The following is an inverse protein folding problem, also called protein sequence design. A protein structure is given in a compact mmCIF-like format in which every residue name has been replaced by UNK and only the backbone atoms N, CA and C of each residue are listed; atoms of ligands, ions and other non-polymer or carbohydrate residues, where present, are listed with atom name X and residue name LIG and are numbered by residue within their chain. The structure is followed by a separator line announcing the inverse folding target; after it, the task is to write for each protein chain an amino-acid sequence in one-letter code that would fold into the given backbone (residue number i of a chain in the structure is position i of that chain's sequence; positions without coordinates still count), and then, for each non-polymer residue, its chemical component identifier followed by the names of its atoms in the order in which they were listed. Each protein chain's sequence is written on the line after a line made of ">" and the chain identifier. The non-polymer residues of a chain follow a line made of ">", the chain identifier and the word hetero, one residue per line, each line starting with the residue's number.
data_IF_927220789601
#
_entry.id   IF_927220789601
#
_cell.length_a   1.000
_cell.length_b   1.000
_cell.length_c   1.000
_cell.angle_alpha   90.00
_cell.angle_beta   90.00
_cell.angle_gamma   90.00
#
_symmetry.space_group_name_H-M   'P 1'
#
loop_
_entity.id
_entity.type
_entity.pdbx_description
1 polymer ?
#
# COMPACT_ATOMS: atom_id res chain seq x y z
N UNK A 1 -9.64 7.44 -23.96
CA UNK A 1 -10.03 6.03 -23.53
C UNK A 1 -11.57 5.83 -24.07
N UNK A 2 -12.01 5.30 -24.63
CA UNK A 2 -13.56 4.87 -25.11
C UNK A 2 -14.16 3.26 -24.71
N UNK A 3 -15.06 3.27 -23.71
CA UNK A 3 -15.22 2.11 -23.41
C UNK A 3 -17.48 2.39 -23.16
N UNK A 4 -17.42 0.92 -23.44
CA UNK A 4 -18.77 0.63 -23.34
C UNK A 4 -19.54 -0.03 -21.88
N UNK A 5 -20.36 0.07 -21.19
CA UNK A 5 -20.72 -0.65 -20.16
C UNK A 5 -22.05 -1.22 -20.18
N UNK A 6 -21.79 -2.69 -19.69
CA UNK A 6 -23.01 -3.46 -20.10
C UNK A 6 -23.49 -4.34 -19.47
N UNK A 7 -25.09 -4.45 -19.17
CA UNK A 7 -25.10 -5.41 -18.50
C UNK A 7 -24.77 -7.12 -19.29
N UNK A 8 -24.41 -7.98 -18.64
CA UNK A 8 -24.30 -9.35 -19.16
C UNK A 8 -24.52 -10.53 -18.09
N UNK A 9 -24.86 -11.80 -18.76
CA UNK A 9 -24.67 -12.98 -17.81
C UNK A 9 -23.76 -13.44 -16.83
N UNK A 10 -22.54 -13.06 -16.96
CA UNK A 10 -21.21 -13.43 -16.33
C UNK A 10 -21.89 -13.11 -14.38
N UNK A 11 -21.20 -13.43 -13.96
CA UNK A 11 -20.88 -13.15 -12.29
C UNK A 11 -20.44 -11.62 -12.28
N UNK A 12 -21.03 -10.92 -11.71
CA UNK A 12 -20.45 -9.27 -11.29
C UNK A 12 -19.17 -9.19 -10.95
N UNK A 13 -18.73 -8.49 -11.71
CA UNK A 13 -17.88 -7.70 -11.04
C UNK A 13 -17.87 -6.77 -10.23
N UNK A 14 -16.47 -7.01 -8.89
CA UNK A 14 -16.52 -6.28 -7.69
C UNK A 14 -15.04 -6.11 -7.54
N UNK A 15 -15.26 -5.07 -6.16
CA UNK A 15 -14.03 -4.59 -6.01
C UNK A 15 -12.74 -5.59 -5.70
N UNK A 16 -11.82 -5.64 -6.70
CA UNK A 16 -10.37 -6.20 -6.34
C UNK A 16 -9.08 -5.41 -6.11
N UNK A 17 -8.08 -5.42 -5.47
CA UNK A 17 -7.02 -5.09 -5.36
C UNK A 17 -6.55 -4.19 -6.54
N UNK A 18 -6.57 -2.32 -5.99
CA UNK A 18 -6.05 -1.82 -7.56
C UNK A 18 -7.37 -1.26 -8.11
N UNK A 19 -8.77 -1.93 -7.83
CA UNK A 19 -9.82 -1.29 -8.03
C UNK A 19 -9.98 -0.73 -9.48
N UNK A 20 -9.70 -1.13 -10.33
CA UNK A 20 -9.69 -0.71 -11.87
C UNK A 20 -8.58 0.11 -12.43
N UNK A 21 -8.15 0.48 -11.45
CA UNK A 21 -6.11 1.36 -11.82
C UNK A 21 -4.99 0.45 -12.37
N UNK A 22 -5.32 -1.20 -11.81
CA UNK A 22 -4.50 -1.60 -12.60
C UNK A 22 -4.54 -2.18 -14.12
N UNK A 23 -5.89 -2.11 -14.68
CA UNK A 23 -6.66 -2.71 -15.92
C UNK A 23 -5.82 -1.29 -16.68
N UNK A 24 -5.93 -0.32 -16.10
CA UNK A 24 -6.09 1.98 -16.83
C UNK A 24 -4.76 1.32 -16.70
N UNK A 25 -3.74 1.16 -15.66
CA UNK A 25 -2.16 1.39 -15.81
C UNK A 25 -1.72 0.32 -16.85
N UNK A 26 -2.11 -0.77 -16.97
CA UNK A 26 -1.68 -2.21 -17.88
C UNK A 26 -1.78 -1.43 -19.71
N UNK A 27 -2.41 -0.79 -19.57
CA UNK A 27 -3.09 -0.29 -20.75
C UNK A 27 -1.73 1.29 -20.88
N UNK A 28 -2.01 2.04 -20.42
CA UNK A 28 -1.18 3.12 -20.32
C UNK A 28 0.02 2.89 -20.03
N UNK A 29 1.00 2.07 -19.52
CA UNK A 29 1.99 1.71 -18.96
C UNK A 29 2.24 0.83 -20.56
N UNK A 30 2.23 0.31 -20.92
CA UNK A 30 1.76 -0.67 -22.16
C UNK A 30 2.01 -0.06 -23.31
N UNK A 31 1.43 1.33 -23.13
CA UNK A 31 1.61 2.47 -24.49
C UNK A 31 2.57 3.25 -24.21
N UNK A 32 3.20 3.95 -23.16
CA UNK A 32 4.67 4.29 -23.11
C UNK A 32 5.58 3.36 -23.36
N UNK A 33 5.58 2.29 -23.08
CA UNK A 33 6.93 0.91 -23.38
C UNK A 33 6.66 1.23 -24.80
N UNK A 34 5.74 0.77 -25.50
CA UNK A 34 5.36 0.77 -27.13
C UNK A 34 6.25 2.41 -27.68
N UNK A 35 5.81 3.51 -26.97
CA UNK A 35 6.14 5.45 -27.38
C UNK A 35 7.80 4.73 -27.34
N UNK A 36 8.32 4.30 -26.06
CA UNK A 36 9.65 4.21 -26.01
C UNK A 36 10.26 3.70 -26.94
N UNK A 37 9.72 2.31 -27.23
CA UNK A 37 10.98 1.28 -28.04
C UNK A 37 10.68 2.50 -29.50
N UNK A 38 9.46 2.93 -30.01
CA UNK A 38 8.98 3.47 -31.50
C UNK A 38 10.43 4.77 -31.50
N UNK A 39 10.37 5.65 -30.48
CA UNK A 39 11.16 6.27 -30.21
C UNK A 39 12.69 6.29 -30.38
N UNK A 40 13.28 4.45 -30.10
CA UNK A 40 14.50 4.61 -29.79
C UNK A 40 15.11 5.03 -27.87
N UNK A 41 13.73 5.41 -27.41
CA UNK A 41 14.27 5.74 -26.14
C UNK A 41 13.95 5.12 -25.22
N UNK A 42 14.94 4.91 -24.23
CA UNK A 42 15.29 3.57 -22.62
C UNK A 42 13.91 4.07 -22.08
N UNK A 43 13.36 3.00 -21.85
CA UNK A 43 12.02 2.94 -20.84
C UNK A 43 12.00 3.90 -19.31
N UNK A 44 13.22 3.43 -18.47
CA UNK A 44 13.15 4.38 -17.60
C UNK A 44 13.70 5.56 -18.20
N UNK A 45 14.31 6.09 -18.73
CA UNK A 45 14.55 7.61 -19.59
C UNK A 45 13.43 8.39 -20.21
N UNK A 46 12.43 7.97 -20.37
CA UNK A 46 11.18 8.52 -21.04
C UNK A 46 10.59 8.66 -19.88
N UNK A 47 10.42 8.00 -18.64
CA UNK A 47 9.64 8.07 -17.32
C UNK A 47 10.11 9.06 -16.74
N UNK A 48 11.72 9.41 -16.77
CA UNK A 48 12.49 10.23 -15.36
C UNK A 48 12.24 11.79 -17.11
N UNK A 49 11.91 11.52 -17.63
CA UNK A 49 11.80 13.18 -18.47
C UNK A 49 10.07 13.76 -18.24
N UNK A 50 9.49 12.52 -17.62
CA UNK A 50 8.14 12.62 -17.73
C UNK A 50 7.14 12.53 -16.46
N UNK A 51 7.71 12.54 -15.22
CA UNK A 51 7.33 11.61 -14.00
C UNK A 51 7.36 13.47 -13.43
N UNK A 52 6.08 13.76 -12.19
CA UNK A 52 5.60 14.30 -11.56
C UNK A 52 6.69 14.80 -10.23
N UNK A 53 7.02 15.79 -9.75
CA UNK A 53 7.81 15.76 -9.00
C UNK A 53 7.23 16.41 -7.76
N UNK A 54 7.68 16.57 -6.34
CA UNK A 54 7.44 17.19 -5.17
C UNK A 54 7.36 18.77 -5.45
N UNK A 55 5.55 19.28 -5.02
CA UNK A 55 5.74 21.02 -4.98
C UNK A 55 5.13 21.03 -6.78
N UNK A 56 4.65 20.39 -7.66
CA UNK A 56 3.96 19.78 -8.68
C UNK A 56 2.35 19.93 -8.71
N UNK A 57 1.96 20.92 -9.42
CA UNK A 57 0.64 20.61 -9.91
C UNK A 57 0.38 19.54 -10.42
N UNK A 58 -0.37 18.33 -10.53
CA UNK A 58 -1.15 17.39 -10.92
C UNK A 58 -2.68 17.48 -11.88
N UNK A 59 -2.36 17.98 -12.84
CA UNK A 59 -3.93 18.66 -13.75
C UNK A 59 -4.50 17.37 -14.07
N UNK A 60 -4.52 16.43 -14.10
CA UNK A 60 -5.34 14.76 -14.17
C UNK A 60 -5.20 14.38 -12.98
N UNK A 61 -4.65 14.85 -12.09
CA UNK A 61 -5.21 14.04 -10.66
C UNK A 61 -5.66 14.93 -9.57
N UNK A 62 -7.01 15.24 -9.79
CA UNK A 62 -7.87 16.19 -9.07
C UNK A 62 -7.34 17.62 -9.37
N UNK A 63 -6.50 18.38 -9.49
CA UNK A 63 -5.54 19.60 -9.98
C UNK A 63 -5.01 19.88 -8.51
N UNK A 64 -4.04 18.55 -7.72
CA UNK A 64 -3.61 18.82 -6.14
C UNK A 64 -2.09 19.12 -6.74
N UNK A 65 -1.44 19.56 -5.53
CA UNK A 65 0.11 19.60 -5.26
C UNK A 65 0.56 18.08 -5.20
N UNK A 66 1.81 17.67 -5.70
CA UNK A 66 2.14 16.67 -5.31
C UNK A 66 3.04 16.69 -3.83
N UNK A 67 2.35 16.91 -2.81
CA UNK A 67 2.77 17.42 -1.71
C UNK A 67 4.38 16.30 -1.09
N UNK A 68 4.57 15.17 -1.76
CA UNK A 68 5.47 14.30 -0.96
C UNK A 68 5.66 13.44 -1.92
N UNK A 69 6.90 13.05 -2.38
CA UNK A 69 7.32 12.50 -3.78
C UNK A 69 8.79 11.57 -3.79
N UNK A 70 8.66 10.74 -3.78
CA UNK A 70 10.23 10.04 -4.05
C UNK A 70 10.29 9.14 -5.37
N UNK A 71 9.33 9.93 -6.41
CA UNK A 71 9.43 8.87 -7.57
C UNK A 71 10.77 8.30 -8.60
N UNK A 72 11.71 9.53 -8.69
CA UNK A 72 13.13 9.63 -9.15
C UNK A 72 13.79 8.81 -8.70
N UNK A 73 13.32 8.67 -6.88
CA UNK A 73 14.45 7.62 -6.45
C UNK A 73 14.13 6.34 -6.75
N UNK A 74 12.84 6.37 -6.70
CA UNK A 74 12.14 4.51 -7.07
C UNK A 74 12.84 4.37 -8.59
N UNK A 75 12.52 5.18 -9.51
CA UNK A 75 13.33 4.64 -10.76
C UNK A 75 14.57 4.20 -10.75
N UNK A 76 15.61 5.05 -9.72
CA UNK A 76 17.04 4.90 -9.86
C UNK A 76 17.35 3.93 -9.25
N UNK A 77 16.48 3.52 -7.78
CA UNK A 77 16.32 2.09 -7.47
C UNK A 77 16.30 0.69 -8.00
N UNK A 78 15.29 1.06 -8.81
CA UNK A 78 15.12 -0.41 -9.31
C UNK A 78 15.59 -0.47 -10.39
N UNK A 79 16.18 0.79 -11.45
CA UNK A 79 17.36 0.51 -13.14
C UNK A 79 18.50 -0.02 -11.88
N UNK A 80 19.14 0.62 -11.22
CA UNK A 80 20.30 -0.16 -10.24
C UNK A 80 20.27 -1.68 -9.62
N UNK A 81 18.92 -2.12 -9.34
CA UNK A 81 18.68 -3.03 -8.71
C UNK A 81 18.14 -4.58 -9.12
N UNK A 82 17.89 -4.52 -10.33
CA UNK A 82 17.42 -4.87 -11.80
C UNK A 82 18.66 -5.62 -12.17
N UNK A 83 19.62 -4.35 -12.47
CA UNK A 83 20.56 -4.23 -13.61
C UNK A 83 20.37 -4.13 -15.10
N UNK A 84 20.04 -3.03 -15.03
CA UNK A 84 19.08 -2.85 -16.03
C UNK A 84 19.99 -2.74 -17.48
N UNK A 85 20.63 -1.77 -16.98
CA UNK A 85 21.93 -1.21 -18.11
C UNK A 85 22.78 -2.78 -19.12
N UNK A 86 22.92 -3.82 -18.18
CA UNK A 86 23.59 -5.07 -18.52
C UNK A 86 22.56 -5.99 -18.91
N UNK A 87 21.40 -5.79 -18.60
CA UNK A 87 20.14 -6.81 -19.08
C UNK A 87 19.42 -6.23 -19.82
N UNK A 88 19.26 -5.37 -20.51
CA UNK A 88 18.13 -4.75 -21.35
C UNK A 88 19.03 -5.04 -22.36
N UNK A 89 18.17 -5.49 -23.92
CA UNK A 89 16.10 -5.29 -23.42
C UNK A 89 16.36 -7.27 -23.23
N UNK A 90 17.39 -8.02 -23.79
CA UNK A 90 17.20 -9.22 -23.16
C UNK A 90 18.66 -10.37 -23.83
N UNK A 91 18.92 -11.37 -23.37
CA UNK A 91 19.87 -11.85 -23.33
C UNK A 91 19.45 -13.71 -23.68
N UNK A 92 20.13 -13.99 -24.73
CA UNK A 92 20.55 -15.39 -25.35
C UNK A 92 20.99 -16.09 -23.59
N UNK A 93 20.04 -17.60 -23.12
CA UNK A 93 20.70 -18.23 -22.79
C UNK A 93 21.23 -19.51 -23.12
N UNK A 94 20.90 -19.88 -24.63
CA UNK A 94 21.46 -20.65 -24.90
C UNK A 94 19.82 -22.04 -24.83
N UNK A 95 20.03 -23.23 -25.52
CA UNK A 95 18.86 -24.21 -25.67
C UNK A 95 17.59 -23.43 -25.79
N UNK A 96 17.17 -22.48 -26.49
CA UNK A 96 15.73 -21.54 -27.11
C UNK A 96 15.54 -20.90 -25.64
N UNK A 97 16.07 -21.17 -24.81
CA UNK A 97 15.79 -20.14 -23.72
C UNK A 97 15.82 -18.34 -23.75
N UNK A 98 15.66 -17.26 -23.23
CA UNK A 98 16.14 -16.59 -23.84
C UNK A 98 15.75 -15.79 -22.07
N UNK A 99 16.90 -14.41 -21.14
CA UNK A 99 16.08 -14.32 -19.90
C UNK A 99 15.92 -12.25 -21.25
N UNK A 100 14.75 -11.72 -20.46
CA UNK A 100 14.73 -10.49 -20.87
C UNK A 100 14.09 -9.89 -19.46
N UNK A 101 14.23 -8.36 -19.30
CA UNK A 101 13.79 -7.26 -18.43
C UNK A 101 12.79 -6.59 -19.16
N UNK A 102 11.77 -6.26 -18.51
CA UNK A 102 10.70 -4.99 -18.76
C UNK A 102 10.15 -4.48 -17.51
N UNK A 103 9.59 -3.16 -17.57
CA UNK A 103 9.39 -2.27 -16.38
C UNK A 103 8.34 -1.70 -16.57
N UNK A 104 7.51 -1.04 -15.47
CA UNK A 104 6.64 -0.69 -15.24
C UNK A 104 6.63 0.46 -14.30
N UNK A 105 5.43 1.70 -14.06
CA UNK A 105 5.21 2.83 -13.26
C UNK A 105 3.81 2.57 -12.43
N UNK A 106 3.58 2.98 -11.27
CA UNK A 106 2.47 3.00 -11.05
C UNK A 106 2.30 4.42 -10.00
N UNK A 107 1.13 4.80 -10.06
CA UNK A 107 0.47 5.39 -8.77
C UNK A 107 -0.92 5.26 -8.29
N UNK A 108 -1.44 5.42 -7.41
CA UNK A 108 -2.74 4.55 -6.77
C UNK A 108 -2.66 6.11 -5.57
N UNK A 109 -4.06 6.17 -5.01
CA UNK A 109 -4.87 7.32 -3.90
C UNK A 109 -4.28 6.33 -2.83
N UNK A 110 -4.63 7.92 -1.58
CA UNK A 110 -4.72 7.49 -0.30
C UNK A 110 -6.09 7.98 0.25
N UNK A 111 -6.83 6.98 -0.22
CA UNK A 111 -7.96 7.24 0.20
C UNK A 111 -8.57 7.58 -1.01
N UNK A 112 -10.14 8.12 -0.74
CA UNK A 112 -10.88 9.24 -1.57
C UNK A 112 -11.17 10.34 -0.78
N UNK A 113 -10.87 11.36 -1.28
CA UNK A 113 -10.67 12.66 -0.79
C UNK A 113 -11.98 13.29 -0.21
N UNK A 114 -12.45 13.61 0.40
CA UNK A 114 -13.71 14.39 1.20
C UNK A 114 -14.56 13.06 0.78
N UNK A 115 -14.63 11.75 0.99
CA UNK A 115 -15.38 10.90 0.93
C UNK A 115 -14.91 9.91 2.09
N UNK A 116 -13.78 9.15 2.25
CA UNK A 116 -13.68 8.23 2.95
C UNK A 116 -12.96 8.81 4.32
N UNK A 117 -13.79 8.00 5.37
CA UNK A 117 -13.75 8.76 6.93
C UNK A 117 -13.35 7.91 7.99
N UNK A 118 -12.47 7.56 8.50
CA UNK A 118 -11.64 7.18 9.60
C UNK A 118 -12.02 8.05 10.77
N UNK A 119 -12.39 6.98 11.65
CA UNK A 119 -12.79 7.29 13.26
C UNK A 119 -11.82 6.00 14.53
N UNK A 120 -11.62 6.76 15.27
CA UNK A 120 -10.93 5.79 16.65
C UNK A 120 -11.77 6.63 17.87
N UNK A 121 -11.92 5.68 18.76
CA UNK A 121 -11.95 5.76 20.08
C UNK A 121 -10.85 5.53 20.63
N UNK A 122 -10.08 6.26 21.68
CA UNK A 122 -9.15 5.40 22.72
C UNK A 122 -9.46 6.14 24.06
N UNK A 123 -8.91 5.19 24.89
CA UNK A 123 -9.42 5.01 26.23
C UNK A 123 -8.38 4.74 27.36
N UNK A 124 -7.98 5.73 28.45
CA UNK A 124 -7.50 4.73 29.02
C UNK A 124 -8.08 4.03 30.63
N UNK A 125 -7.54 2.92 30.63
CA UNK A 125 -7.81 1.86 31.77
C UNK A 125 -7.64 1.99 33.07
N UNK A 126 -8.43 1.23 33.73
CA UNK A 126 -8.66 1.37 35.02
C UNK A 126 -6.82 0.70 35.91
N UNK A 127 -6.78 0.06 35.11
CA UNK A 127 -4.86 -0.89 34.75
C UNK A 127 -4.24 0.22 34.42
N UNK A 128 -3.78 1.55 33.86
CA UNK A 128 -2.81 2.42 33.30
C UNK A 128 -2.87 1.81 31.63
N UNK A 129 -3.54 0.60 31.19
CA UNK A 129 -3.34 0.47 29.70
C UNK A 129 -4.08 1.21 28.97
N UNK A 130 -4.13 0.96 27.45
CA UNK A 130 -5.27 1.71 26.90
C UNK A 130 -6.14 0.12 25.93
N UNK A 131 -7.26 1.21 25.51
CA UNK A 131 -8.16 -0.23 24.70
C UNK A 131 -8.53 1.37 23.93
N UNK A 132 -7.96 1.02 22.11
CA UNK A 132 -7.75 1.31 21.00
C UNK A 132 -9.25 0.96 19.68
N UNK A 133 -10.23 1.32 20.08
CA UNK A 133 -11.59 1.47 19.59
C UNK A 133 -11.24 1.79 18.00
N UNK A 134 -11.74 0.48 17.03
CA UNK A 134 -11.59 0.96 15.18
C UNK A 134 -12.79 0.43 14.12
N UNK A 135 -13.20 1.14 13.70
CA UNK A 135 -14.03 0.77 12.65
C UNK A 135 -13.67 0.12 11.36
N UNK A 136 -12.15 0.55 11.03
CA UNK A 136 -11.42 -0.41 10.16
C UNK A 136 -10.85 -2.43 10.30
N UNK A 137 -11.39 -2.56 9.40
CA UNK A 137 -11.44 -4.13 9.59
C UNK A 137 -10.20 -4.60 8.76
N UNK A 138 -9.14 -5.45 9.85
CA UNK A 138 -7.85 -6.03 9.46
C UNK A 138 -8.28 -7.28 8.46
N UNK A 139 -7.99 -7.48 6.84
CA UNK A 139 -8.07 -8.10 5.66
C UNK A 139 -7.01 -9.26 5.76
N UNK A 140 -6.08 -9.14 6.83
CA UNK A 140 -4.72 -9.31 6.64
C UNK A 140 -3.65 -8.22 6.14
N UNK A 141 -4.07 -6.62 6.72
CA UNK A 141 -3.22 -6.01 6.27
C UNK A 141 -2.46 -5.84 7.34
N UNK A 142 -2.67 -6.01 8.30
CA UNK A 142 -2.34 -5.77 10.04
C UNK A 142 -2.58 -4.72 10.28
N UNK A 143 -3.56 -4.09 10.60
CA UNK A 143 -4.28 -2.39 10.22
C UNK A 143 -3.95 -2.73 11.61
N UNK A 144 -4.24 -3.40 12.82
CA UNK A 144 -4.72 -3.40 14.13
C UNK A 144 -3.50 -3.22 14.64
N UNK A 145 -2.38 -3.69 14.55
CA UNK A 145 -0.82 -3.41 14.86
C UNK A 145 -0.53 -2.26 14.31
N UNK A 146 -0.81 -2.15 13.00
CA UNK A 146 -0.16 -0.09 12.39
C UNK A 146 -0.90 0.74 13.27
N UNK A 147 -2.12 0.34 13.30
CA UNK A 147 -3.03 1.59 14.20
C UNK A 147 -2.46 1.83 16.11
N UNK A 148 -2.53 0.55 16.40
CA UNK A 148 -1.96 0.50 17.68
C UNK A 148 -0.32 1.04 17.95
N UNK A 149 0.52 0.74 16.77
CA UNK A 149 2.25 1.38 16.85
C UNK A 149 1.91 3.19 16.66
N UNK A 150 0.74 3.31 16.22
CA UNK A 150 0.55 5.03 15.83
C UNK A 150 -0.10 5.89 17.22
N UNK A 151 -0.93 4.83 17.84
CA UNK A 151 -1.35 5.25 19.11
C UNK A 151 0.31 4.99 19.97
N UNK A 152 0.97 4.29 20.32
CA UNK A 152 1.50 3.90 21.22
C UNK A 152 2.83 5.26 20.62
N UNK A 153 3.16 5.07 19.70
CA UNK A 153 3.92 6.59 19.43
C UNK A 153 3.49 8.40 20.22
N UNK A 154 2.12 8.05 19.66
CA UNK A 154 1.63 9.68 20.13
C UNK A 154 1.57 9.65 21.79
N UNK A 155 1.24 8.32 22.01
CA UNK A 155 1.41 8.55 23.46
C UNK A 155 2.50 8.20 24.98
N UNK A 156 3.31 8.04 23.23
CA UNK A 156 4.97 7.67 24.24
C UNK A 156 4.67 6.62 25.61
N UNK A 157 3.89 5.01 24.89
CA UNK A 157 3.63 4.07 25.80
C UNK A 157 4.55 2.88 24.70
N UNK A 158 4.43 1.92 25.77
CA UNK A 158 4.91 0.68 25.08
C UNK A 158 3.86 0.08 24.27
N UNK A 159 4.39 -0.48 23.20
CA UNK A 159 2.73 -1.32 22.07
C UNK A 159 1.81 -2.08 22.71
N UNK A 160 2.28 -3.12 23.86
CA UNK A 160 1.94 -3.93 24.82
C UNK A 160 0.58 -3.55 25.43
N UNK A 161 1.03 -2.10 26.02
CA UNK A 161 -0.27 -1.59 26.86
C UNK A 161 -1.24 -0.79 26.15
N UNK A 162 -1.53 -1.00 24.86
CA UNK A 162 -2.85 -0.95 23.95
C UNK A 162 -3.15 -2.27 22.91
N UNK A 163 -4.54 -2.34 24.28
CA UNK A 163 -5.60 -3.66 23.29
C UNK A 163 -6.53 -2.70 22.31
N UNK A 164 -6.60 -3.54 21.13
CA UNK A 164 -6.79 -2.94 19.97
C UNK A 164 -8.59 -3.96 19.99
N UNK A 165 -9.50 -3.28 19.69
CA UNK A 165 -10.96 -3.42 19.53
C UNK A 165 -11.23 -3.08 18.09
N UNK A 166 -11.06 -3.83 17.00
CA UNK A 166 -11.11 -3.79 15.34
C UNK A 166 -12.71 -4.50 15.14
N UNK A 167 -13.11 -3.52 14.26
CA UNK A 167 -14.41 -4.14 13.32
C UNK A 167 -15.47 -4.64 14.04
N UNK A 168 -16.19 -4.21 15.02
CA UNK A 168 -16.80 -4.71 16.11
C UNK A 168 -17.88 -2.99 15.76
N UNK A 169 -18.91 -3.88 14.86
CA UNK A 169 -20.15 -2.46 14.60
C UNK A 169 -21.05 -2.54 15.65
N UNK A 170 -21.07 -2.78 16.74
CA UNK A 170 -21.34 -2.42 18.47
C UNK A 170 -21.18 -1.78 18.92
N UNK A 171 -19.66 -1.79 18.73
CA UNK A 171 -18.83 -0.61 19.61
C UNK A 171 -17.78 0.38 18.92
N UNK A 172 -17.28 -0.51 17.88
CA UNK A 172 -16.54 0.74 17.44
C UNK A 172 -17.09 1.94 16.43
N UNK A 173 -16.27 3.50 16.92
CA UNK A 173 -17.14 4.41 15.81
C UNK A 173 -16.90 3.84 14.08
N UNK A 174 -17.63 4.80 13.62
CA UNK A 174 -17.64 4.75 12.14
C UNK A 174 -16.49 4.90 11.62
N UNK A 175 -16.50 3.49 10.37
CA UNK A 175 -15.30 3.64 9.16
C UNK A 175 -15.69 3.48 7.91
N UNK A 176 -15.45 3.97 6.79
CA UNK A 176 -16.29 3.97 5.64
C UNK A 176 -15.81 2.29 5.22
N UNK A 177 -15.06 1.87 5.79
CA UNK A 177 -14.06 0.98 5.17
C UNK A 177 -12.79 0.82 4.39
N UNK A 178 -12.41 -0.40 5.18
CA UNK A 178 -10.53 -0.61 4.28
C UNK A 178 -10.42 -0.60 3.00
N UNK A 179 -11.10 -0.02 1.88
CA UNK A 179 -10.59 -0.03 0.82
C UNK A 179 -10.36 1.48 0.03
N UNK A 180 -9.56 1.81 -1.28
CA UNK A 180 -9.57 2.82 -2.11
C UNK A 180 -7.70 2.87 -1.13
N UNK A 181 -6.94 2.52 -0.18
CA UNK A 181 -6.05 2.10 0.23
C UNK A 181 -6.11 2.91 1.72
N UNK A 182 -7.55 3.28 2.16
CA UNK A 182 -7.81 4.72 3.27
C UNK A 182 -6.83 4.60 4.40
N UNK A 183 -6.72 3.06 4.88
CA UNK A 183 -6.94 2.65 6.22
C UNK A 183 -5.48 3.39 6.70
N UNK A 184 -4.30 3.43 6.87
CA UNK A 184 -3.33 3.66 6.98
C UNK A 184 -3.25 5.36 7.15
N UNK A 185 -3.60 5.84 6.03
CA UNK A 185 -3.69 7.75 5.61
C UNK A 185 -5.07 8.16 6.55
N UNK A 186 -6.27 7.71 6.43
CA UNK A 186 -7.36 8.06 7.16
C UNK A 186 -7.48 8.11 8.24
N UNK A 187 -7.69 6.56 8.82
CA UNK A 187 -7.84 6.08 10.02
C UNK A 187 -6.89 5.75 10.81
N UNK A 188 -5.94 6.10 10.12
CA UNK A 188 -3.97 6.62 11.27
C UNK A 188 -4.11 7.79 11.65
N UNK A 189 -4.71 8.57 10.91
CA UNK A 189 -4.85 10.08 10.79
C UNK A 189 -6.09 10.96 12.06
N UNK A 190 -6.95 9.94 12.12
CA UNK A 190 -8.14 9.87 13.25
C UNK A 190 -7.31 8.95 14.28
N UNK A 191 -6.57 7.83 14.68
CA UNK A 191 -6.12 7.68 15.94
C UNK A 191 -4.96 8.27 16.09
N UNK A 192 -4.04 8.84 15.53
CA UNK A 192 -2.77 10.02 15.68
C UNK A 192 -3.67 11.19 16.52
N UNK A 193 -4.49 11.79 15.88
CA UNK A 193 -5.23 12.97 16.42
C UNK A 193 -6.12 12.58 17.63
N UNK A 194 -6.68 11.61 18.04
CA UNK A 194 -7.22 10.18 19.01
C UNK A 194 -6.19 10.98 20.04
N UNK A 195 -5.19 9.89 19.74
CA UNK A 195 -4.34 9.89 20.83
C UNK A 195 -3.35 10.96 21.40
N UNK A 196 -3.01 11.81 20.77
CA UNK A 196 -2.88 13.31 21.12
C UNK A 196 -4.04 13.92 22.25
N UNK A 197 -5.40 14.10 21.53
CA UNK A 197 -6.26 14.63 22.30
C UNK A 197 -6.04 13.89 23.68
N UNK A 198 -6.24 12.50 24.13
CA UNK A 198 -6.36 12.07 24.94
C UNK A 198 -5.07 12.05 25.82
N UNK A 199 -3.74 12.23 25.41
CA UNK A 199 -3.06 12.62 26.15
C UNK A 199 -2.92 13.69 26.82
N UNK A 200 -3.69 14.95 25.52
CA UNK A 200 -3.36 16.29 26.28
C UNK A 200 -4.56 16.41 28.10
N UNK A 201 -5.33 15.56 28.11
CA UNK A 201 -6.50 15.06 29.12
C UNK A 201 -5.57 14.52 30.14
N UNK A 202 -5.06 13.36 29.55
CA UNK A 202 -4.08 12.91 30.95
C UNK A 202 -3.15 13.66 31.93
N UNK A 203 -2.52 14.14 31.09
CA UNK A 203 -1.42 15.61 31.20
C UNK A 203 -2.13 16.56 31.84
N UNK A 204 -3.19 16.91 31.53
CA UNK A 204 -3.85 17.94 32.40
C UNK A 204 -4.58 17.34 33.78
N UNK A 205 -4.94 16.18 33.83
CA UNK A 205 -5.16 15.45 35.53
C UNK A 205 -3.99 14.97 35.89
N UNK A 206 -3.00 14.83 35.42
CA UNK A 206 -1.54 14.69 35.59
C UNK A 206 -1.06 16.06 36.62
N UNK A 207 -0.77 17.10 35.74
CA UNK A 207 -0.12 18.20 36.16
C UNK A 207 -1.20 18.75 37.48
N UNK A 208 -2.26 18.42 38.01
CA UNK A 208 -3.19 18.78 38.54
C UNK A 208 -2.68 17.95 40.32
N UNK A 209 -2.12 16.29 39.75
CA UNK A 209 -1.91 15.48 41.10
C UNK A 209 -0.55 15.63 41.84
N UNK A 210 0.09 16.10 40.38
CA UNK A 210 1.83 16.51 41.06
C UNK A 210 2.24 18.37 41.40
N UNK A 211 1.29 18.60 40.89
CA UNK A 211 0.78 19.99 42.01
C UNK A 211 2.10 21.07 40.85
N UNK A 212 1.81 20.92 39.49
CA UNK A 212 3.13 21.36 38.64
C UNK A 212 2.06 21.95 37.32
N UNK A 213 2.71 22.66 36.66
CA UNK A 213 1.80 23.35 35.32
C UNK A 213 1.86 21.90 34.39
N UNK A 214 1.16 21.86 33.35
CA UNK A 214 0.71 20.90 32.09
C UNK A 214 2.35 20.73 31.27
N UNK A 215 3.11 22.15 30.86
CA UNK A 215 4.53 21.71 30.19
C UNK A 215 4.90 21.22 31.14
N UNK A 216 5.18 21.37 32.20
CA UNK A 216 6.13 20.61 33.13
C UNK A 216 5.76 19.06 33.44
N UNK A 217 5.06 17.98 32.90
CA UNK A 217 4.13 17.05 32.68
C UNK A 217 4.84 15.87 31.55
N UNK A 218 5.86 14.93 32.06
CA UNK A 218 6.44 14.01 31.65
C UNK A 218 5.61 12.69 31.28
N UNK A 219 5.01 12.32 29.98
CA UNK A 219 4.45 10.75 29.54
C UNK A 219 5.82 10.02 29.46
N UNK A 220 6.00 9.17 30.82
CA UNK A 220 6.91 8.37 30.05
C UNK A 220 6.58 6.77 30.59
N UNK A 221 6.19 6.30 29.30
CA UNK A 221 5.36 4.76 29.36
C UNK A 221 4.62 4.26 30.31
N UNK A 222 4.33 4.24 31.42
CA UNK A 222 3.15 3.78 32.31
C UNK A 222 3.08 4.76 33.47
N UNK A 223 3.52 5.44 33.16
CA UNK A 223 3.43 7.03 34.32
C UNK A 223 3.77 8.31 33.37
N UNK A 224 3.14 9.22 34.41
CA UNK A 224 3.34 11.07 34.36
C UNK A 224 4.45 11.76 35.44
N UNK A 225 5.49 11.87 35.02
CA UNK A 225 5.98 12.71 36.06
C UNK A 225 6.73 14.07 35.68
N UNK A 226 7.29 15.11 36.97
CA UNK A 226 7.44 16.22 36.93
C UNK A 226 8.96 16.50 35.54
N UNK A 227 8.99 17.56 35.44
CA UNK A 227 10.10 17.11 33.75
C UNK A 227 11.62 17.24 34.80
N UNK A 228 11.85 17.50 36.19
CA UNK A 228 13.23 17.65 37.13
C UNK A 228 12.81 15.91 37.76
N UNK A 229 11.99 15.14 37.44
CA UNK A 229 11.97 13.51 37.93
C UNK A 229 11.49 13.67 39.57
N UNK A 230 11.49 15.03 40.24
CA UNK A 230 11.12 14.55 41.91
C UNK A 230 10.30 14.22 41.93
N UNK A 231 8.78 14.12 41.09
CA UNK A 231 7.62 13.80 41.63
C UNK A 231 7.24 12.77 39.80
N UNK A 232 6.27 11.60 40.44
CA UNK A 232 5.79 10.99 39.71
C UNK A 232 4.63 10.35 40.13
N UNK A 233 3.52 10.11 39.04
CA UNK A 233 2.24 9.08 39.02
C UNK A 233 2.41 8.73 38.03
N UNK A 234 1.54 7.24 38.16
CA UNK A 234 1.09 6.00 37.77
C UNK A 234 0.01 6.41 36.84
N UNK A 235 -0.19 5.85 35.62
CA UNK A 235 -1.63 6.38 34.68
C UNK A 235 -2.55 5.30 35.29
N UNK A 236 -2.35 4.30 36.33
CA UNK A 236 -3.34 3.34 36.88
C UNK A 236 -3.92 4.37 38.35
N UNK A 237 -3.10 5.01 38.63
CA UNK A 237 -3.28 6.15 39.65
C UNK A 237 -4.31 7.87 39.65
N UNK A 238 -3.98 7.66 38.23
CA UNK A 238 -4.26 8.86 37.24
C UNK A 238 -5.61 8.23 36.73
N UNK A 239 -5.87 7.20 35.99
CA UNK A 239 -7.42 6.88 35.86
C UNK A 239 -8.34 6.59 37.13
N UNK A 240 -7.43 6.11 38.44
CA UNK A 240 -8.37 6.21 39.22
C UNK A 240 -8.56 7.56 39.87
N UNK A 241 -8.25 8.29 40.14
CA UNK A 241 -8.41 10.03 40.34
C UNK A 241 -9.14 10.19 39.16
N UNK A 242 -9.42 10.00 37.92
CA UNK A 242 -10.26 10.46 36.87
C UNK A 242 -11.84 10.11 37.48
N UNK A 243 -11.87 9.01 37.98
CA UNK A 243 -13.01 8.28 37.98
C UNK A 243 -13.68 8.78 39.58
N UNK A 244 -12.76 8.68 40.87
CA UNK A 244 -12.96 9.25 41.78
C UNK A 244 -12.83 10.18 42.44
N UNK A 245 -13.95 11.38 42.61
CA UNK A 245 -14.58 12.50 42.88
C UNK A 245 -13.61 13.41 41.75
N UNK A 246 -13.39 13.24 40.39
CA UNK A 246 -13.26 14.48 39.88
C UNK A 246 -14.20 14.04 38.49
N UNK A 247 -14.86 12.81 38.48
CA UNK A 247 -15.77 13.06 37.25
C UNK A 247 -15.54 12.97 35.75
N UNK A 248 -14.06 12.74 35.61
CA UNK A 248 -13.57 13.17 34.30
C UNK A 248 -13.04 11.74 33.24
N UNK A 249 -13.92 11.71 32.26
CA UNK A 249 -13.45 10.38 31.40
C UNK A 249 -12.27 10.94 30.59
N UNK A 250 -11.58 9.86 30.83
CA UNK A 250 -10.02 9.91 30.01
C UNK A 250 -10.04 8.98 28.72
N UNK A 251 -10.84 9.49 28.07
CA UNK A 251 -11.32 8.97 26.50
C UNK A 251 -11.31 9.85 25.41
N UNK A 252 -10.51 9.76 24.57
CA UNK A 252 -11.32 10.58 22.99
C UNK A 252 -11.87 9.78 21.92
N UNK A 253 -12.81 10.29 21.39
CA UNK A 253 -13.22 10.11 19.96
C UNK A 253 -13.07 11.09 19.14
N UNK A 254 -12.23 10.75 17.95
CA UNK A 254 -12.09 11.68 16.42
C UNK A 254 -12.15 10.67 15.36
N UNK A 255 -12.97 11.59 14.39
CA UNK A 255 -12.80 11.57 13.21
C UNK A 255 -12.65 12.22 12.29
N UNK A 256 -11.64 11.88 11.45
CA UNK A 256 -11.07 12.51 10.30
C UNK A 256 -11.27 11.91 9.17
N UNK A 257 -11.30 12.76 7.67
CA UNK A 257 -11.44 12.93 6.57
C UNK A 257 -10.58 13.83 6.26
N UNK A 258 -9.78 13.70 4.93
CA UNK A 258 -8.77 14.05 4.53
C UNK A 258 -9.12 15.04 2.91
N UNK A 259 -8.94 16.52 2.94
CA UNK A 259 -9.26 16.76 1.75
C UNK A 259 -8.83 16.41 0.19
N UNK A 260 -7.24 15.93 0.78
CA UNK A 260 -6.48 15.83 -0.24
C UNK A 260 -6.15 13.90 -0.75
N UNK A 261 -5.68 13.02 -1.53
CA UNK A 261 -5.31 12.16 -1.47
C UNK A 261 -4.26 11.91 -2.38
N UNK A 262 -2.85 12.10 -1.27
CA UNK A 262 -1.85 12.02 -2.16
C UNK A 262 -1.16 10.72 -2.57
N UNK A 263 -0.51 10.71 -3.62
CA UNK A 263 -0.34 9.12 -4.03
C UNK A 263 1.09 8.78 -3.92
N UNK A 264 0.81 7.61 -3.42
CA UNK A 264 1.61 6.64 -3.13
C UNK A 264 2.29 6.37 -4.95
N UNK A 265 3.50 5.88 -4.87
CA UNK A 265 4.09 5.81 -5.99
C UNK A 265 4.81 4.63 -5.57
N UNK A 266 5.05 3.83 -6.84
CA UNK A 266 5.68 2.16 -7.28
C UNK A 266 6.37 1.95 -8.61
N UNK A 267 7.43 1.90 -8.56
CA UNK A 267 8.50 1.44 -9.65
C UNK A 267 9.10 -0.07 -10.05
N UNK A 268 8.27 -0.67 -10.74
CA UNK A 268 8.72 -2.13 -10.96
C UNK A 268 9.40 -2.68 -11.90
N UNK A 269 10.44 -3.81 -11.61
CA UNK A 269 10.73 -4.40 -13.09
C UNK A 269 10.88 -5.89 -12.94
N UNK A 270 10.14 -6.21 -14.06
CA UNK A 270 10.40 -7.79 -13.94
C UNK A 270 11.82 -8.20 -14.82
N UNK A 271 12.34 -9.65 -14.40
CA UNK A 271 13.85 -10.34 -15.03
C UNK A 271 12.56 -11.75 -15.64
N UNK A 272 12.14 -12.05 -16.79
CA UNK A 272 11.81 -13.62 -17.12
C UNK A 272 12.92 -14.07 -17.74
N UNK A 273 12.39 -15.76 -17.53
CA UNK A 273 13.13 -16.43 -18.67
C UNK A 273 11.92 -17.11 -19.46
N UNK A 274 12.00 -17.14 -20.94
CA UNK A 274 11.25 -17.80 -21.62
C UNK A 274 11.89 -18.46 -22.69
N UNK A 275 11.07 -19.77 -22.52
CA UNK A 275 11.07 -20.75 -23.61
C UNK A 275 10.58 -20.58 -24.89
N UNK A 276 11.47 -20.26 -25.90
CA UNK A 276 11.18 -20.02 -27.61
C UNK A 276 9.97 -20.79 -28.28
N UNK A 277 10.18 -22.17 -27.57
CA UNK A 277 10.08 -23.38 -28.30
C UNK A 277 8.64 -23.42 -27.66
N UNK A 278 8.60 -23.44 -26.54
CA UNK A 278 7.07 -24.09 -25.90
C UNK A 278 6.11 -22.62 -25.49
N UNK A 279 6.80 -21.09 -25.31
CA UNK A 279 6.21 -20.26 -24.42
C UNK A 279 6.11 -19.78 -23.64
N UNK A 280 6.63 -21.41 -22.51
CA UNK A 280 6.63 -21.22 -20.87
C UNK A 280 7.48 -19.88 -20.42
N UNK A 281 7.11 -19.14 -19.64
CA UNK A 281 7.59 -17.72 -19.31
C UNK A 281 7.61 -17.87 -17.52
N UNK A 282 8.43 -17.32 -16.98
CA UNK A 282 9.03 -17.47 -15.62
C UNK A 282 9.57 -16.41 -15.22
N UNK A 283 8.79 -15.81 -14.49
CA UNK A 283 9.39 -14.18 -13.39
C UNK A 283 10.52 -15.20 -12.86
N UNK A 284 11.74 -14.19 -12.75
CA UNK A 284 12.99 -15.18 -11.94
C UNK A 284 13.83 -14.22 -11.01
N UNK A 285 12.97 -12.66 -11.16
CA UNK A 285 13.03 -11.85 -10.23
C UNK A 285 12.43 -10.57 -10.81
N UNK A 286 11.89 -10.16 -9.60
CA UNK A 286 11.24 -8.88 -10.06
C UNK A 286 11.57 -7.94 -8.66
N UNK A 287 12.01 -6.62 -9.30
CA UNK A 287 12.48 -5.61 -8.53
C UNK A 287 11.53 -4.38 -8.09
N UNK A 288 10.98 -3.99 -6.95
CA UNK A 288 10.10 -2.68 -6.64
C UNK A 288 10.96 -2.01 -5.63
N UNK A 289 10.90 -0.34 -6.27
CA UNK A 289 10.78 0.66 -4.90
C UNK A 289 9.60 1.13 -5.02
N UNK A 290 8.74 2.01 -3.96
CA UNK A 290 8.25 2.13 -3.06
C UNK A 290 8.36 3.13 -2.66
N UNK A 291 7.32 4.53 -2.54
CA UNK A 291 7.24 5.66 -2.15
C UNK A 291 5.73 5.31 -1.41
N UNK A 292 5.74 5.15 -0.24
CA UNK A 292 4.80 4.73 0.19
C UNK A 292 4.94 6.17 2.00
N UNK A 293 5.88 6.99 1.50
CA UNK A 293 5.68 8.29 2.61
C UNK A 293 6.85 6.99 4.01
N UNK A 294 6.39 7.68 5.04
CA UNK A 294 6.99 6.75 6.12
C UNK A 294 6.63 5.90 6.79
N UNK A 295 6.87 4.70 6.02
CA UNK A 295 6.07 3.13 6.22
C UNK A 295 6.32 2.60 7.87
N UNK A 296 4.32 2.71 8.58
CA UNK A 296 4.76 2.45 10.05
C UNK A 296 5.12 1.53 10.26
N UNK A 297 5.26 0.46 9.38
CA UNK A 297 5.68 -0.64 9.97
C UNK A 297 6.27 -1.46 9.01
N UNK A 298 7.69 -1.22 8.06
CA UNK A 298 8.61 -1.73 7.32
C UNK A 298 8.17 -3.00 7.21
N UNK A 299 7.86 -4.08 7.91
CA UNK A 299 8.17 -5.63 7.90
C UNK A 299 6.60 -5.95 6.97
N UNK A 300 5.45 -5.14 7.63
CA UNK A 300 4.19 -5.25 7.38
C UNK A 300 3.94 -4.56 5.87
N UNK A 301 4.56 -3.84 5.49
CA UNK A 301 4.56 -3.14 4.15
C UNK A 301 4.78 -3.68 3.34
N UNK A 302 6.19 -4.66 3.20
CA UNK A 302 7.03 -4.86 2.75
C UNK A 302 6.45 -6.40 2.00
N UNK A 303 5.50 -7.35 3.04
CA UNK A 303 4.60 -7.94 2.87
C UNK A 303 3.36 -8.10 1.90
N UNK A 304 2.83 -6.76 2.51
CA UNK A 304 1.93 -6.17 1.08
C UNK A 304 2.18 -6.21 -0.19
N UNK A 305 3.70 -5.05 -0.31
CA UNK A 305 4.10 -4.97 -1.54
C UNK A 305 4.27 -6.55 -1.98
N UNK A 306 5.46 -7.34 -1.54
CA UNK A 306 5.64 -8.47 -2.17
C UNK A 306 4.09 -9.83 -2.34
N UNK A 307 3.05 -9.53 -1.70
CA UNK A 307 1.90 -9.73 -1.77
C UNK A 307 0.97 -9.39 -3.27
N UNK A 308 0.70 -8.17 -3.07
CA UNK A 308 0.46 -7.51 -4.65
C UNK A 308 0.91 -7.55 -5.66
N UNK A 309 2.68 -8.12 -5.55
CA UNK A 309 3.79 -7.92 -7.04
C UNK A 309 2.68 -9.59 -6.88
N UNK A 310 2.90 -10.45 -6.26
CA UNK A 310 2.72 -11.97 -6.54
C UNK A 310 1.38 -11.84 -7.43
N UNK A 311 -0.03 -11.21 -6.63
CA UNK A 311 -1.08 -10.65 -7.59
C UNK A 311 -1.22 -10.22 -9.18
N UNK A 312 0.06 -9.27 -9.51
CA UNK A 312 -0.30 -9.02 -10.31
C UNK A 312 0.60 -9.80 -11.23
N UNK A 313 1.61 -11.09 -11.15
CA UNK A 313 2.30 -11.61 -12.33
C UNK A 313 1.60 -12.86 -12.22
N UNK A 314 0.62 -13.18 -10.87
CA UNK A 314 -0.50 -13.96 -11.65
C UNK A 314 -1.69 -13.84 -12.45
N UNK A 315 -2.01 -12.81 -12.40
CA UNK A 315 -3.06 -11.83 -13.64
C UNK A 315 -2.31 -11.55 -14.76
N UNK A 316 -1.29 -11.78 -14.87
CA UNK A 316 -0.43 -11.49 -15.93
C UNK A 316 0.64 -12.65 -17.11
N UNK A 317 0.20 -14.04 -16.49
CA UNK A 317 0.56 -15.09 -16.57
C UNK A 317 -0.37 -16.55 -16.76
N UNK A 318 -1.27 -16.31 -15.58
CA UNK A 318 -1.79 -17.91 -15.24
C UNK A 318 -3.20 -17.71 -14.63
N UNK A 319 -3.66 -16.60 -14.22
CA UNK A 319 -5.06 -16.33 -13.85
C UNK A 319 -5.84 -15.79 -14.38
N UNK A 320 -6.92 -16.78 -14.92
CA UNK A 320 -8.15 -16.69 -15.76
C UNK A 320 -9.29 -17.22 -15.66
N UNK A 321 -10.73 -16.51 -16.19
CA UNK A 321 -11.78 -16.86 -15.40
C UNK A 321 -12.41 -17.29 -16.92
N UNK A 322 -12.93 -18.44 -17.73
CA UNK A 322 -13.21 -18.34 -18.64
C UNK A 322 -14.91 -18.78 -18.85
N UNK A 323 -15.64 -18.73 -19.36
CA UNK A 323 -17.34 -19.05 -19.58
C UNK A 323 -17.71 -19.93 -20.60
N UNK A 324 -18.31 -20.99 -20.41
CA UNK A 324 -19.24 -21.52 -21.29
C UNK A 324 -20.50 -21.29 -21.39
N UNK A 325 -21.38 -21.26 -22.86
CA UNK A 325 -21.86 -20.93 -23.65
C UNK A 325 -23.44 -20.31 -22.75
N UNK A 326 -23.65 -20.82 -21.49
CA UNK A 326 -24.48 -20.78 -20.17
C UNK A 326 -24.40 -19.58 -19.64
N UNK A 327 -23.18 -18.92 -19.43
CA UNK A 327 -22.43 -18.10 -18.53
C UNK A 327 -21.66 -18.80 -17.30
N UNK A 328 -21.44 -20.34 -17.57
CA UNK A 328 -20.87 -20.65 -15.86
C UNK A 328 -19.65 -20.48 -16.06
N UNK A 329 -18.66 -20.42 -15.07
CA UNK A 329 -17.01 -20.10 -15.23
C UNK A 329 -16.69 -21.23 -15.07
N UNK A 330 -15.73 -21.55 -16.07
CA UNK A 330 -14.75 -23.03 -16.23
C UNK A 330 -13.75 -23.01 -15.14
N UNK A 331 -13.45 -22.60 -14.87
CA UNK A 331 -11.90 -22.35 -13.61
C UNK A 331 -13.35 -22.00 -12.22
N UNK A 332 -14.08 -23.07 -11.53
CA UNK A 332 -14.59 -22.31 -10.45
C UNK A 332 -14.35 -23.11 -8.97
N UNK A 333 -13.13 -24.04 -9.38
CA UNK A 333 -12.17 -24.06 -8.32
C UNK A 333 -10.86 -23.59 -8.09
N UNK A 334 -10.17 -23.82 -6.95
CA UNK A 334 -8.82 -23.63 -6.85
C UNK A 334 -7.94 -25.00 -7.82
N UNK A 335 -8.59 -26.03 -7.84
CA UNK A 335 -7.71 -26.46 -9.23
C UNK A 335 -7.89 -26.34 -10.12
N UNK A 336 -8.29 -25.43 -11.06
CA UNK A 336 -8.74 -24.77 -12.09
C UNK A 336 -8.16 -23.20 -12.23
N UNK A 337 -8.48 -22.62 -10.98
CA UNK A 337 -8.04 -21.44 -11.46
C UNK A 337 -6.66 -21.43 -10.63
N UNK A 338 -5.72 -20.99 -11.70
CA UNK A 338 -4.26 -21.03 -11.12
C UNK A 338 -3.31 -20.12 -10.42
N UNK A 339 -3.91 -19.32 -9.00
CA UNK A 339 -3.03 -18.55 -8.24
C UNK A 339 -1.51 -19.02 -8.34
N UNK A 340 -0.48 -17.99 -8.46
CA UNK A 340 0.73 -18.77 -8.48
C UNK A 340 1.15 -19.24 -6.85
N UNK A 341 2.21 -19.93 -6.97
CA UNK A 341 2.84 -20.24 -5.31
C UNK A 341 4.14 -20.21 -5.37
N UNK A 342 4.69 -19.86 -3.83
CA UNK A 342 6.06 -19.58 -4.04
C UNK A 342 6.89 -20.36 -4.82
N UNK A 343 6.62 -21.37 -5.50
CA UNK A 343 7.60 -22.79 -6.56
C UNK A 343 7.41 -21.78 -8.25
N UNK A 344 6.49 -20.76 -8.24
CA UNK A 344 6.38 -20.53 -9.85
C UNK A 344 6.87 -19.05 -9.53
N UNK A 345 7.34 -18.61 -8.66
CA UNK A 345 7.88 -17.39 -9.08
C UNK A 345 9.17 -17.43 -8.75
N UNK A 346 10.47 -16.69 -9.20
CA UNK A 346 11.60 -16.44 -8.49
C UNK A 346 11.62 -15.34 -7.42
N UNK A 347 12.97 -14.69 -7.32
CA UNK A 347 12.88 -13.56 -6.10
C UNK A 347 11.59 -12.98 -6.29
N UNK A 348 11.35 -11.66 -5.59
CA UNK A 348 10.83 -10.70 -5.28
C UNK A 348 11.85 -9.90 -4.40
N UNK A 349 12.03 -8.42 -4.44
CA UNK A 349 12.83 -7.92 -3.91
C UNK A 349 12.26 -6.41 -3.88
N UNK A 350 11.88 -5.51 -2.12
CA UNK A 350 10.95 -4.59 -2.38
C UNK A 350 12.05 -3.48 -1.35
N UNK A 351 11.96 -2.24 -1.91
CA UNK A 351 12.43 -1.29 -1.64
C UNK A 351 12.05 -0.24 -0.69
N UNK A 352 11.96 0.54 0.33
CA UNK A 352 11.13 1.44 0.31
C UNK A 352 12.39 3.00 0.37
N UNK A 353 11.29 4.02 -0.43
CA UNK A 353 12.38 5.35 -1.42
C UNK A 353 11.52 6.36 -0.14
N UNK A 354 12.42 6.88 1.04
CA UNK A 354 11.83 7.66 1.70
C UNK A 354 11.16 8.75 1.08
N UNK A 355 9.82 9.25 1.50
CA UNK A 355 9.12 10.88 1.12
C UNK A 355 8.78 10.79 2.63
N UNK A 356 8.31 12.17 2.96
CA UNK A 356 7.26 12.60 4.54
C UNK A 356 6.25 13.04 3.90
N UNK A 357 4.79 12.85 3.91
CA UNK A 357 3.84 12.93 3.75
C UNK A 357 2.97 13.95 4.87
N UNK A 358 3.20 15.53 5.07
CA UNK A 358 2.60 16.08 6.42
C UNK A 358 1.26 15.84 6.65
N UNK A 359 0.36 15.35 6.42
CA UNK A 359 -1.35 15.29 6.20
C UNK A 359 -1.02 13.79 6.62
N UNK A 360 -0.40 12.74 6.39
CA UNK A 360 -0.32 11.01 7.18
C UNK A 360 -0.30 11.44 8.30
N UNK A 361 -0.46 10.01 8.76
CA UNK A 361 0.43 10.04 10.08
C UNK A 361 1.77 9.55 10.25
N UNK A 362 2.43 10.76 10.84
CA UNK A 362 3.91 10.46 11.05
C UNK A 362 4.82 10.35 9.68
N UNK A 363 4.17 11.07 8.69
CA UNK A 363 4.49 10.69 6.92
C UNK A 363 4.13 9.97 5.95
N UNK A 364 3.26 9.41 6.54
CA UNK A 364 2.66 7.89 5.97
C UNK A 364 1.54 8.75 4.75
N UNK A 365 1.95 7.55 3.82
CA UNK A 365 1.29 7.60 2.67
C UNK A 365 0.61 5.98 2.80
N UNK A 366 -0.15 5.74 2.17
CA UNK A 366 -1.11 4.17 1.52
C UNK A 366 -0.15 3.46 0.82
N UNK A 367 -0.15 1.85 1.03
CA UNK A 367 0.89 1.32 0.28
C UNK A 367 -0.28 0.08 -0.47
N UNK A 368 -1.57 0.07 0.03
CA UNK A 368 -2.32 -1.18 -0.12
C UNK A 368 -2.61 -1.88 -1.43
N UNK A 369 -2.88 -0.69 -2.54
CA UNK A 369 -3.36 -1.14 -3.84
C UNK A 369 -2.33 -0.73 -5.13
N UNK A 370 -1.38 -0.05 -4.83
CA UNK A 370 -0.21 0.17 -5.76
C UNK A 370 0.74 -0.53 -6.09
N UNK A 371 0.98 -1.20 -5.60
CA UNK A 371 2.12 -2.61 -5.46
C UNK A 371 1.50 -3.67 -5.87
N UNK A 372 0.27 -3.37 -6.65
CA UNK A 372 -0.10 -4.96 -7.88
C UNK A 372 -0.11 -4.28 -9.30
N UNK A 373 -0.23 -3.09 -9.52
CA UNK A 373 0.08 -2.50 -10.75
C UNK A 373 0.95 -2.46 -11.51
N UNK A 374 2.19 -2.77 -11.00
CA UNK A 374 3.53 -2.55 -12.28
C UNK A 374 3.99 -4.15 -13.00
N UNK A 375 3.16 -4.95 -12.46
CA UNK A 375 3.68 -6.35 -12.58
C UNK A 375 3.34 -6.52 -13.83
N UNK A 376 2.14 -6.62 -14.09
CA UNK A 376 1.39 -6.25 -15.44
C UNK A 376 2.48 -6.00 -16.80
N UNK A 377 2.55 -4.94 -16.76
CA UNK A 377 3.03 -4.03 -17.55
C UNK A 377 4.41 -4.28 -17.69
N UNK A 378 5.72 -4.69 -16.70
CA UNK A 378 6.59 -4.95 -16.47
C UNK A 378 7.01 -6.23 -17.31
N UNK A 379 6.26 -7.28 -17.15
CA UNK A 379 6.22 -8.81 -17.43
C UNK A 379 5.87 -8.59 -19.56
N UNK A 380 4.93 -8.19 -19.63
CA UNK A 380 4.12 -7.54 -21.28
C UNK A 380 5.14 -7.55 -21.53
N UNK A 381 5.98 -5.85 -21.07
CA UNK A 381 7.43 -5.30 -21.83
C UNK A 381 8.72 -6.34 -21.92
N UNK A 382 8.76 -7.03 -20.66
CA UNK A 382 9.56 -8.14 -20.92
C UNK A 382 9.60 -9.46 -22.03
N UNK A 383 8.03 -9.84 -22.04
CA UNK A 383 7.92 -10.52 -23.25
C UNK A 383 8.16 -10.13 -24.46
N UNK A 384 7.48 -8.88 -24.66
CA UNK A 384 8.24 -7.92 -26.09
C UNK A 384 9.20 -7.78 -26.29
N UNK A 385 9.93 -7.88 -25.40
CA UNK A 385 12.17 -7.73 -25.12
C UNK A 385 12.60 -8.92 -25.95
N UNK A 386 11.74 -10.30 -25.58
CA UNK A 386 11.75 -11.63 -25.22
C UNK A 386 11.68 -12.11 -26.83
N UNK A 387 10.43 -11.59 -27.32
CA UNK A 387 9.96 -12.13 -28.65
C UNK A 387 9.69 -11.57 -30.16
N UNK A 388 9.78 -10.04 -29.31
CA UNK A 388 9.39 -8.81 -30.66
C UNK A 388 8.29 -8.27 -30.86
N UNK A 389 6.76 -9.38 -30.21
CA UNK A 389 5.61 -9.16 -30.25
C UNK A 389 5.17 -8.71 -28.92
N UNK A 390 4.10 -7.80 -29.57
CA UNK A 390 3.37 -6.97 -28.39
C UNK A 390 1.86 -7.85 -27.79
N UNK A 391 1.70 -8.26 -26.81
CA UNK A 391 0.35 -9.22 -26.39
C UNK A 391 -0.46 -7.73 -25.55
N UNK A 392 -1.42 -7.46 -25.60
CA UNK A 392 -2.34 -6.49 -24.94
C UNK A 392 -3.91 -7.32 -24.38
N UNK A 393 -3.51 -8.50 -24.07
CA UNK A 393 -4.12 -9.44 -23.86
C UNK A 393 -4.03 -10.11 -22.39
N UNK A 394 -4.90 -10.34 -21.42
CA UNK A 394 -3.96 -11.18 -20.53
C UNK A 394 -5.33 -12.46 -19.60
N UNK A 395 -4.09 -13.07 -19.51
CA UNK A 395 -2.90 -13.36 -19.15
C UNK A 395 -2.38 -13.83 -20.52
N UNK A 396 -1.21 -13.31 -20.57
CA UNK A 396 -0.40 -14.06 -21.60
C UNK A 396 0.34 -15.21 -21.88
N UNK A 397 -0.43 -16.15 -22.58
CA UNK A 397 -0.40 -17.48 -22.33
C UNK A 397 1.07 -18.35 -22.92
N UNK A 398 1.32 -19.56 -22.84
CA UNK A 398 2.55 -20.21 -23.42
C UNK A 398 1.91 -20.04 -24.78
N UNK A 399 0.21 -20.85 -25.53
CA UNK A 399 -0.02 -21.06 -26.07
C UNK A 399 0.51 -19.65 -27.39
N UNK A 400 -0.04 -18.50 -26.61
CA UNK A 400 0.17 -17.12 -27.25
C UNK A 400 1.45 -17.14 -27.77
N UNK A 401 2.54 -16.98 -27.18
CA UNK A 401 3.78 -17.32 -27.30
C UNK A 401 4.39 -17.90 -28.38
N UNK A 402 4.24 -19.31 -28.27
CA UNK A 402 4.64 -20.18 -29.10
C UNK A 402 4.10 -20.07 -30.43
N UNK A 403 2.69 -19.74 -30.65
CA UNK A 403 2.14 -19.15 -31.70
C UNK A 403 2.40 -18.41 -32.91
N UNK A 404 3.14 -17.62 -31.90
CA UNK A 404 3.93 -16.00 -33.18
C UNK A 404 5.36 -16.45 -33.10
N UNK A 405 6.06 -17.53 -32.55
CA UNK A 405 6.86 -17.58 -33.28
C UNK A 405 7.35 -18.35 -34.52
N UNK A 406 6.43 -18.72 -35.17
CA UNK A 406 6.53 -19.25 -36.45
C UNK A 406 5.85 -18.11 -37.36
#
# INVERSE_FOLDING_TARGET
>A
FVYDVVYTNHMSSGAYRGYGATQGLFAVESAVNELAARLGIDPFEIRKRNIPREGEIMPAYYGQENTSCALEACLESVRRRIGWDEKYPCRDMGNGKVRAVGMGMAMQGSGINNVDVGSATLKLNDGGGYTLSIGAADMGTGCDTILAQIAAEALDCPLENISVLGADTDSAPYDSGSYASSTTYVTGKAVEQCALALREKITALAARMLACSEDNVLLTGSCAETADGEKSVSLGEIALASQCGNAIALEATVTHTSPISPPPFMVGAAEIELDRETGETQVVNFVAAVDCGTPINPNLARVQAEGGILQGIGMALTENITYDRRGMPAENSLMQYKIPTRQDIGRISVEFEASYEETGPYGAKSIGEVVINTPLPAIADAVYNATGKRFRELPITPEQIAMTAK
#
